data_IF_513371593366
#
_entry.id   IF_513371593366
#
_cell.length_a   1.000
_cell.length_b   1.000
_cell.length_c   1.000
_cell.angle_alpha   90.00
_cell.angle_beta   90.00
_cell.angle_gamma   90.00
#
_symmetry.space_group_name_H-M   'P 1'
#
loop_
_entity.id
_entity.type
_entity.pdbx_description
1 polymer ?
#
# COMPACT_ATOMS: atom_id res chain seq x y z
N UNK A 1 -14.82 -1.04 -2.27
CA UNK A 1 -14.94 -0.76 -0.91
C UNK A 1 -14.18 0.58 -0.43
N UNK A 2 -13.10 0.89 -1.29
CA UNK A 2 -12.21 1.81 -0.90
C UNK A 2 -11.76 2.88 -1.92
N UNK A 3 -12.57 2.80 -2.96
CA UNK A 3 -12.65 3.60 -4.06
C UNK A 3 -12.87 5.06 -3.37
N UNK A 4 -13.66 5.63 -2.76
CA UNK A 4 -14.22 6.89 -2.68
C UNK A 4 -13.13 6.86 -1.58
N UNK A 5 -12.01 6.73 -0.85
CA UNK A 5 -11.03 7.03 -0.23
C UNK A 5 -9.64 6.68 -0.79
N UNK A 6 -9.42 6.66 -2.22
CA UNK A 6 -8.27 6.56 -2.96
C UNK A 6 -8.64 7.30 -4.58
N UNK A 7 -7.23 7.59 -4.66
CA UNK A 7 -6.93 8.46 -5.83
C UNK A 7 -6.41 7.16 -6.91
N UNK A 8 -5.65 6.32 -6.52
CA UNK A 8 -5.54 5.23 -7.56
C UNK A 8 -5.41 3.74 -6.58
N UNK A 9 -6.08 2.76 -7.69
CA UNK A 9 -6.55 1.42 -7.48
C UNK A 9 -5.22 0.46 -8.06
N UNK A 10 -5.01 -0.42 -7.52
CA UNK A 10 -4.24 -1.38 -8.49
C UNK A 10 -3.45 -2.52 -7.25
N UNK A 11 -2.60 -3.59 -7.87
CA UNK A 11 -2.21 -4.60 -6.98
C UNK A 11 -0.81 -3.88 -6.17
N UNK A 12 -0.45 -4.40 -4.79
CA UNK A 12 0.32 -4.11 -3.83
C UNK A 12 1.01 -5.45 -3.91
N UNK A 13 2.62 -5.21 -4.06
CA UNK A 13 3.32 -6.25 -3.95
C UNK A 13 3.97 -5.92 -2.61
N UNK A 14 3.57 -7.26 -2.12
CA UNK A 14 4.31 -7.49 -0.27
C UNK A 14 5.44 -8.89 -0.53
N UNK A 15 6.71 -7.42 -0.40
CA UNK A 15 7.82 -8.41 -0.35
C UNK A 15 8.77 -8.11 0.76
N UNK A 16 9.68 -9.35 0.89
CA UNK A 16 10.76 -9.32 2.30
C UNK A 16 11.49 -7.90 2.52
N UNK A 17 12.07 -7.90 1.40
CA UNK A 17 12.40 -6.26 1.40
C UNK A 17 12.02 -5.36 0.48
N UNK A 18 12.45 -4.22 0.51
CA UNK A 18 12.01 -3.00 -0.55
C UNK A 18 12.96 -3.02 -1.16
N UNK A 19 12.99 -2.76 -2.78
CA UNK A 19 13.23 -3.03 -4.11
C UNK A 19 15.01 -2.24 -3.98
N UNK A 20 14.98 -1.24 -3.23
CA UNK A 20 16.04 -0.06 -2.75
C UNK A 20 17.14 0.16 -4.16
N UNK A 21 16.91 -0.53 -5.50
CA UNK A 21 17.25 0.11 -6.51
C UNK A 21 16.26 0.19 -7.54
N UNK A 22 16.39 1.63 -8.65
CA UNK A 22 15.55 1.08 -9.82
C UNK A 22 15.12 0.07 -10.34
N UNK A 23 16.37 -0.31 -10.79
CA UNK A 23 15.94 -1.71 -11.21
C UNK A 23 15.05 -3.08 -10.80
N UNK A 24 15.46 -3.40 -9.32
CA UNK A 24 14.70 -4.20 -8.88
C UNK A 24 13.31 -3.42 -8.84
N UNK A 25 12.61 -2.46 -8.55
CA UNK A 25 11.91 -1.41 -8.39
C UNK A 25 10.88 -2.04 -9.41
N UNK A 26 11.27 -1.88 -11.12
CA UNK A 26 11.06 -1.75 -12.25
C UNK A 26 10.68 -3.43 -12.18
N UNK A 27 11.42 -4.42 -11.62
CA UNK A 27 11.59 -5.93 -11.75
C UNK A 27 10.21 -5.97 -10.97
N UNK A 28 9.80 -5.28 -10.07
CA UNK A 28 8.82 -5.63 -9.47
C UNK A 28 7.29 -5.53 -10.14
N UNK A 29 7.58 -4.01 -10.39
CA UNK A 29 6.34 -3.85 -11.43
C UNK A 29 6.35 -4.79 -12.96
N UNK A 30 7.49 -4.92 -13.19
CA UNK A 30 7.00 -5.78 -14.40
C UNK A 30 6.30 -7.03 -14.47
N UNK A 31 6.76 -8.18 -12.76
CA UNK A 31 6.17 -9.19 -13.02
C UNK A 31 5.22 -9.57 -12.44
N UNK A 32 4.88 -8.81 -11.85
CA UNK A 32 3.50 -8.21 -10.39
C UNK A 32 2.28 -7.17 -11.22
N UNK A 33 2.99 -6.08 -12.25
CA UNK A 33 1.76 -5.16 -12.07
C UNK A 33 1.51 -4.06 -10.97
N UNK A 34 2.12 -4.57 -9.73
CA UNK A 34 2.04 -3.96 -8.29
C UNK A 34 2.45 -2.17 -8.79
N UNK A 35 1.35 -1.17 -8.19
CA UNK A 35 1.71 -0.02 -8.05
C UNK A 35 2.53 0.28 -7.00
N UNK A 36 2.65 -0.40 -6.17
CA UNK A 36 3.47 -0.08 -4.52
C UNK A 36 3.90 -1.32 -4.13
N UNK A 37 4.69 -1.16 -3.04
CA UNK A 37 5.70 -2.19 -2.47
C UNK A 37 4.88 -2.05 -0.69
N UNK A 38 4.65 -3.02 -0.46
CA UNK A 38 4.56 -3.44 1.59
C UNK A 38 4.81 -4.51 1.55
N UNK A 39 5.11 -4.65 3.05
CA UNK A 39 5.25 -6.10 3.60
C UNK A 39 4.85 -6.96 4.43
N UNK A 40 3.89 -6.17 4.93
CA UNK A 40 3.03 -7.18 5.28
C UNK A 40 1.42 -7.43 4.77
N UNK A 41 0.97 -6.79 3.85
CA UNK A 41 -0.40 -6.59 3.55
C UNK A 41 -0.96 -8.34 2.75
N UNK A 42 -0.27 -9.15 2.09
CA UNK A 42 -0.54 -10.37 1.54
C UNK A 42 -0.21 -11.18 3.01
N UNK A 43 0.69 -11.55 4.22
CA UNK A 43 0.54 -12.02 5.23
C UNK A 43 -0.92 -11.60 6.56
N UNK A 44 -1.28 -10.59 5.89
CA UNK A 44 -3.09 -10.16 6.77
C UNK A 44 -4.07 -10.81 6.25
N UNK A 45 -4.07 -10.23 4.96
CA UNK A 45 -4.96 -11.25 3.95
C UNK A 45 -5.05 -12.68 4.41
N UNK A 46 -4.04 -13.21 4.22
CA UNK A 46 -3.81 -14.97 3.85
C UNK A 46 -4.73 -15.37 5.50
N UNK A 47 -4.35 -14.48 6.59
CA UNK A 47 -4.65 -15.07 7.51
C UNK A 47 -6.05 -14.89 8.13
N UNK A 48 -6.74 -13.78 7.63
CA UNK A 48 -8.04 -13.39 7.66
C UNK A 48 -8.94 -14.08 6.77
N UNK A 49 -8.29 -14.78 5.80
CA UNK A 49 -8.75 -15.66 4.70
C UNK A 49 -8.43 -17.12 5.38
N UNK A 50 -7.88 -17.55 5.96
CA UNK A 50 -7.60 -18.77 7.18
C UNK A 50 -8.33 -18.98 8.36
N UNK A 51 -8.69 -17.64 8.96
CA UNK A 51 -9.71 -17.74 9.88
C UNK A 51 -11.41 -17.88 9.42
N UNK A 52 -11.64 -17.00 8.44
CA UNK A 52 -12.88 -17.23 7.51
C UNK A 52 -13.37 -16.76 6.07
N UNK A 53 -13.23 -17.58 5.18
CA UNK A 53 -13.50 -17.60 4.08
C UNK A 53 -14.28 -16.48 3.24
N UNK A 54 -15.20 -15.74 4.25
CA UNK A 54 -15.96 -14.80 4.54
C UNK A 54 -15.67 -13.39 4.58
N UNK A 55 -14.53 -12.89 5.28
CA UNK A 55 -13.85 -11.88 5.88
C UNK A 55 -13.51 -11.02 4.37
N UNK A 56 -13.81 -10.19 3.85
CA UNK A 56 -13.33 -9.15 3.05
C UNK A 56 -12.34 -8.68 3.51
N UNK A 57 -11.27 -8.46 2.82
CA UNK A 57 -9.74 -7.44 3.11
C UNK A 57 -9.71 -6.42 1.73
N UNK A 58 -9.33 -5.27 2.44
CA UNK A 58 -8.70 -4.26 1.75
C UNK A 58 -7.37 -3.90 2.36
N UNK A 59 -6.25 -3.37 1.25
CA UNK A 59 -5.47 -2.46 1.99
C UNK A 59 -5.31 -0.93 1.53
N UNK A 60 -4.92 -0.08 1.93
CA UNK A 60 -4.92 1.39 1.77
C UNK A 60 -3.85 1.87 2.05
N UNK A 61 -3.07 2.31 1.25
CA UNK A 61 -1.77 3.39 1.42
C UNK A 61 -1.79 4.53 1.13
N UNK A 62 -1.61 5.62 1.74
CA UNK A 62 -0.93 6.72 1.82
C UNK A 62 0.51 6.42 1.75
N UNK A 63 1.30 7.44 0.49
CA UNK A 63 2.59 6.96 -0.19
C UNK A 63 3.50 8.11 0.19
N UNK A 64 4.31 8.01 1.09
CA UNK A 64 5.33 9.07 1.80
C UNK A 64 6.27 9.25 0.78
N UNK A 65 6.74 8.61 -0.02
CA UNK A 65 8.10 7.94 -0.60
C UNK A 65 8.26 7.50 -1.90
N UNK A 66 8.86 7.24 -3.35
CA UNK A 66 8.73 6.34 -4.09
C UNK A 66 9.61 5.12 -3.81
N UNK A 67 9.44 3.80 -4.23
CA UNK A 67 10.14 2.54 -4.52
C UNK A 67 11.95 3.12 -5.06
N UNK A 68 12.81 2.24 -5.26
CA UNK A 68 13.55 2.80 -6.23
C UNK A 68 14.60 3.18 -5.32
N UNK A 69 15.68 3.46 -5.91
CA UNK A 69 17.43 3.98 -5.25
C UNK A 69 17.39 4.73 -4.04
N UNK A 70 17.98 4.15 -2.86
CA UNK A 70 17.54 4.96 -1.88
C UNK A 70 17.96 6.72 -1.81
N UNK A 71 19.57 7.01 -2.34
CA UNK A 71 19.48 8.03 -2.59
C UNK A 71 18.94 9.12 -3.45
N UNK A 72 18.12 8.61 -4.15
CA UNK A 72 17.06 9.13 -4.57
C UNK A 72 15.48 9.26 -4.42
N UNK A 73 14.99 8.50 -2.99
CA UNK A 73 13.86 8.78 -2.68
C UNK A 73 14.15 10.52 -1.60
N UNK A 74 13.20 11.11 -2.07
CA UNK A 74 12.41 12.04 -1.34
C UNK A 74 11.50 11.68 -0.07
N UNK A 75 11.12 11.99 0.68
CA UNK A 75 10.39 11.98 2.03
C UNK A 75 9.43 12.88 2.18
N UNK A 76 7.94 12.80 1.81
CA UNK A 76 6.94 13.73 2.15
C UNK A 76 6.32 13.12 3.49
N UNK A 77 6.78 12.80 4.71
CA UNK A 77 6.40 12.65 5.96
C UNK A 77 5.41 13.04 6.71
N UNK A 78 5.42 14.61 6.37
CA UNK A 78 4.12 15.35 6.93
C UNK A 78 2.95 15.49 6.32
N UNK A 79 3.01 16.03 4.59
CA UNK A 79 2.22 15.45 4.20
C UNK A 79 1.55 14.15 4.02
N UNK A 80 2.46 13.15 4.21
CA UNK A 80 1.51 11.96 3.95
C UNK A 80 0.81 11.51 5.24
N UNK A 81 1.70 12.06 6.27
CA UNK A 81 0.79 11.36 7.87
C UNK A 81 -0.63 12.63 7.85
N UNK A 82 -0.69 13.68 7.38
CA UNK A 82 -1.74 14.38 7.06
C UNK A 82 -2.55 13.80 6.38
N UNK A 83 -2.42 13.34 5.24
CA UNK A 83 -3.42 12.98 3.95
C UNK A 83 -3.86 11.55 4.77
N UNK A 84 -3.17 10.43 5.32
CA UNK A 84 -3.48 9.69 6.35
C UNK A 84 -4.71 9.80 7.27
N UNK A 85 -4.35 10.90 7.82
CA UNK A 85 -5.07 11.57 9.21
C UNK A 85 -6.45 11.58 7.95
N UNK A 86 -6.81 12.85 7.37
CA UNK A 86 -7.76 13.06 6.41
C UNK A 86 -8.49 11.87 5.89
N UNK A 87 -7.79 10.70 5.27
CA UNK A 87 -8.34 9.42 4.53
C UNK A 87 -8.91 8.68 5.69
N UNK A 88 -8.16 8.44 6.89
CA UNK A 88 -9.03 7.54 8.00
C UNK A 88 -10.37 8.10 9.02
N UNK A 89 -10.17 9.70 9.34
CA UNK A 89 -11.00 10.35 9.31
C UNK A 89 -12.51 9.83 8.69
N UNK A 90 -12.60 9.93 7.04
CA UNK A 90 -13.74 10.07 5.83
C UNK A 90 -13.92 8.49 6.11
N UNK A 91 -13.00 7.66 6.17
CA UNK A 91 -13.25 6.33 6.57
C UNK A 91 -14.12 6.04 8.02
N UNK A 92 -13.91 6.66 9.21
CA UNK A 92 -14.42 5.98 10.19
C UNK A 92 -15.84 6.73 10.17
N UNK A 93 -15.96 7.62 9.76
CA UNK A 93 -17.65 8.36 9.17
C UNK A 93 -18.14 7.92 8.98
N UNK A 94 -17.66 6.74 7.44
CA UNK A 94 -18.47 5.80 6.65
C UNK A 94 -19.05 4.52 6.97
N UNK A 95 -18.14 4.45 8.34
CA UNK A 95 -18.09 3.05 8.96
C UNK A 95 -19.21 3.32 10.46
N UNK A 96 -19.67 4.46 11.04
CA UNK A 96 -20.52 4.82 11.91
C UNK A 96 -21.13 5.17 11.50
#
# INVERSE_FOLDING_TARGET
MLEPFCTRTGPIATVSWCSGSDACAQGVVERTGAICEAMEGAAVALAARRIDPGIATAELRVISNTTGDRSSQRWALDDSLRSLRAVLGRIAQALC
#
